data_IF_446572282015
#
_entry.id   IF_446572282015
#
_cell.length_a   1.000
_cell.length_b   1.000
_cell.length_c   1.000
_cell.angle_alpha   90.00
_cell.angle_beta   90.00
_cell.angle_gamma   90.00
#
_symmetry.space_group_name_H-M   'P 1'
#
loop_
_entity.id
_entity.type
_entity.pdbx_description
1 polymer ?
#
# COMPACT_ATOMS: atom_id res chain seq x y z
N UNK A 1 12.00 -1.76 -6.04
CA UNK A 1 11.98 -1.58 -4.66
C UNK A 1 11.17 -2.15 -3.68
N UNK A 2 12.11 -2.92 -2.45
CA UNK A 2 11.12 -2.88 -1.48
C UNK A 2 11.62 -2.19 -0.52
N UNK A 3 10.24 -1.98 -0.07
CA UNK A 3 10.55 -1.51 1.85
C UNK A 3 9.56 -2.09 3.07
N UNK A 4 10.30 -2.71 3.94
CA UNK A 4 9.72 -3.19 4.53
C UNK A 4 9.35 -2.26 6.28
N UNK A 5 8.60 -2.42 6.61
CA UNK A 5 7.93 -1.39 7.86
C UNK A 5 7.07 -1.74 9.08
N UNK A 6 6.67 -0.83 9.85
CA UNK A 6 5.73 -1.17 10.80
C UNK A 6 4.34 -0.44 9.85
N UNK A 7 2.70 -0.92 9.96
CA UNK A 7 1.48 -1.05 9.68
C UNK A 7 1.59 0.80 9.21
N UNK A 8 1.80 2.00 10.43
CA UNK A 8 0.90 3.45 10.15
C UNK A 8 2.63 3.26 9.09
N UNK A 9 3.83 3.29 8.95
CA UNK A 9 4.04 4.36 7.95
C UNK A 9 3.67 3.87 6.36
N UNK A 10 3.31 2.45 6.29
CA UNK A 10 2.82 1.91 5.31
C UNK A 10 1.53 2.23 5.27
N UNK A 11 0.66 2.36 5.93
CA UNK A 11 -1.01 3.32 5.67
C UNK A 11 -1.04 4.68 5.68
N UNK A 12 0.45 5.61 5.44
CA UNK A 12 0.57 7.07 5.37
C UNK A 12 0.68 6.58 3.99
N UNK A 13 1.89 6.22 3.54
CA UNK A 13 2.10 5.93 2.10
C UNK A 13 1.21 5.85 1.16
N UNK A 14 0.38 4.69 1.53
CA UNK A 14 -0.55 4.18 1.04
C UNK A 14 -1.60 5.04 0.90
N UNK A 15 -1.65 5.46 1.59
CA UNK A 15 -2.75 6.87 1.88
C UNK A 15 -2.01 7.98 0.92
N UNK A 16 -1.10 8.63 0.69
CA UNK A 16 -1.07 9.64 0.20
C UNK A 16 -0.84 8.78 -1.75
N UNK A 17 -0.29 7.18 -2.36
CA UNK A 17 -0.33 6.99 -3.12
C UNK A 17 -2.38 6.96 -3.59
N UNK A 18 -2.88 6.86 -2.79
CA UNK A 18 -4.27 6.71 -3.01
C UNK A 18 -4.68 8.09 -3.09
N UNK A 19 -3.84 9.27 -3.22
CA UNK A 19 -4.49 10.86 -2.93
C UNK A 19 -5.62 10.91 -1.82
N UNK A 20 -5.37 10.28 -0.64
CA UNK A 20 -6.85 10.26 0.44
C UNK A 20 -5.84 11.43 1.06
N UNK A 21 -6.71 11.95 1.93
CA UNK A 21 -6.16 12.75 3.47
C UNK A 21 -5.48 12.02 4.35
N UNK A 22 -3.94 12.35 4.84
CA UNK A 22 -3.75 12.12 5.84
C UNK A 22 -4.21 11.43 7.08
N UNK A 23 -5.25 12.24 7.03
CA UNK A 23 -5.81 11.97 8.68
C UNK A 23 -7.03 10.93 8.76
N UNK A 24 -7.58 10.54 6.84
CA UNK A 24 -7.50 8.99 6.84
C UNK A 24 -7.41 7.70 7.03
N UNK A 25 -6.21 7.50 6.71
CA UNK A 25 -4.99 6.67 7.02
C UNK A 25 -5.08 5.57 8.28
N UNK A 26 -5.78 5.75 9.28
CA UNK A 26 -6.59 4.97 10.08
C UNK A 26 -7.67 3.86 9.42
N UNK A 27 -8.18 4.14 8.53
CA UNK A 27 -9.15 3.59 8.26
C UNK A 27 -8.62 2.05 6.85
N UNK A 28 -6.89 1.86 6.72
CA UNK A 28 -6.76 1.70 5.98
C UNK A 28 -6.35 0.45 6.71
N UNK A 29 -6.36 -1.07 6.58
CA UNK A 29 -5.64 -2.11 7.55
C UNK A 29 -4.64 -2.74 6.67
N UNK A 30 -3.47 -3.46 7.30
CA UNK A 30 -2.55 -3.75 6.98
C UNK A 30 -1.48 -4.94 7.69
N UNK A 31 -1.88 -6.04 7.71
CA UNK A 31 -1.65 -7.18 8.16
C UNK A 31 -0.41 -7.43 8.52
N UNK A 32 0.44 -8.05 9.83
CA UNK A 32 1.70 -8.09 9.77
C UNK A 32 1.98 -9.40 8.51
N UNK A 33 3.04 -9.10 7.80
CA UNK A 33 3.49 -10.10 6.72
C UNK A 33 3.00 -10.30 5.31
N UNK A 34 2.07 -8.91 5.48
CA UNK A 34 0.95 -8.79 4.00
C UNK A 34 1.89 -7.91 3.11
N UNK A 35 2.26 -7.52 1.86
CA UNK A 35 2.31 -6.97 0.89
C UNK A 35 1.19 -6.20 -0.06
N UNK A 36 1.85 -4.90 0.34
CA UNK A 36 1.10 -3.48 -0.57
C UNK A 36 1.86 -3.38 -2.02
N UNK A 37 1.44 -3.01 -3.32
CA UNK A 37 1.97 -3.45 -4.32
C UNK A 37 1.82 -1.62 -4.87
N UNK A 38 2.94 -0.48 -5.38
CA UNK A 38 2.22 0.63 -6.10
C UNK A 38 3.06 0.58 -7.32
N UNK A 39 2.75 1.23 -8.58
CA UNK A 39 3.81 1.32 -9.22
C UNK A 39 3.54 2.84 -10.01
N UNK A 40 5.05 3.55 -9.76
CA UNK A 40 5.22 4.94 -10.28
C UNK A 40 5.12 5.42 -11.14
N UNK A 41 4.07 5.90 -11.89
CA UNK A 41 4.16 6.21 -13.11
C UNK A 41 4.44 7.93 -13.81
N UNK A 42 4.41 8.32 -14.87
CA UNK A 42 4.45 9.37 -15.12
C UNK A 42 3.18 10.42 -14.92
N UNK A 43 1.96 9.85 -14.64
CA UNK A 43 0.88 10.33 -13.93
C UNK A 43 0.60 10.35 -12.61
N UNK A 44 1.70 9.92 -11.72
CA UNK A 44 1.82 9.15 -10.45
C UNK A 44 1.45 7.97 -9.90
N UNK A 45 1.23 7.76 -8.88
CA UNK A 45 0.93 6.33 -8.12
C UNK A 45 0.16 5.65 -8.60
N UNK A 46 -0.17 4.31 -8.73
CA UNK A 46 -1.05 3.56 -9.00
C UNK A 46 -0.98 2.41 -8.19
N UNK A 47 -2.07 2.14 -7.39
CA UNK A 47 -1.94 1.07 -6.41
C UNK A 47 -2.36 -0.31 -6.59
N UNK A 48 -1.55 -1.03 -6.99
CA UNK A 48 -1.96 -2.49 -7.82
C UNK A 48 -2.36 -3.54 -7.00
N UNK A 49 -2.31 -3.78 -6.08
CA UNK A 49 -2.66 -4.45 -4.62
C UNK A 49 -2.14 -4.10 -3.47
N UNK A 50 -3.38 -4.32 -2.39
CA UNK A 50 -2.87 -3.86 -0.72
C UNK A 50 -3.35 -5.21 0.34
N UNK A 51 -2.45 -5.00 0.99
CA UNK A 51 -2.50 -6.02 1.91
C UNK A 51 -3.16 -7.65 1.81
N UNK A 52 -1.86 -7.80 0.86
CA UNK A 52 -2.24 -9.60 0.14
C UNK A 52 -1.62 -9.99 0.95
N UNK A 53 -1.59 -11.46 1.53
CA UNK A 53 -1.02 -12.09 2.21
C UNK A 53 -0.09 -13.57 1.27
N UNK A 54 -0.19 -13.38 0.14
CA UNK A 54 0.40 -14.29 -1.21
C UNK A 54 -0.53 -14.99 -1.74
N UNK A 55 -1.84 -14.71 -1.58
CA UNK A 55 -2.74 -15.72 -2.52
C UNK A 55 -2.80 -14.35 -3.54
N UNK A 56 -2.50 -13.65 -3.20
CA UNK A 56 -3.11 -12.27 -4.55
C UNK A 56 -2.23 -11.63 -5.45
N UNK A 57 -0.53 -11.85 -5.10
CA UNK A 57 0.59 -11.47 -5.60
C UNK A 57 0.97 -12.37 -6.86
N UNK A 58 0.57 -13.84 -6.79
CA UNK A 58 0.66 -14.32 -8.42
C UNK A 58 -0.17 -14.42 -9.04
N UNK A 59 -1.24 -13.54 -8.78
CA UNK A 59 -2.30 -13.55 -10.30
C UNK A 59 -2.62 -11.70 -10.74
N UNK A 60 -1.52 -11.21 -10.53
CA UNK A 60 -1.81 -9.75 -10.70
C UNK A 60 -0.60 -9.66 -11.89
#
# INVERSE_FOLDING_TARGET
VVAVSHADPIKAALAQALGMHLDLFQRLAVAPGSITTIAYGALGPTVLGMNSLGDGLAAS
#
